data_IF_485472990978
#
_entry.id   IF_485472990978
#
_cell.length_a   1.000
_cell.length_b   1.000
_cell.length_c   1.000
_cell.angle_alpha   90.00
_cell.angle_beta   90.00
_cell.angle_gamma   90.00
#
_symmetry.space_group_name_H-M   'P 1'
#
loop_
_entity.id
_entity.type
_entity.pdbx_description
1 polymer ?
#
# COMPACT_ATOMS: atom_id res chain seq x y z
N UNK A 1 -8.41 24.30 3.75
CA UNK A 1 -8.52 23.21 3.62
C UNK A 1 -9.78 22.44 2.88
N UNK A 2 -8.84 22.37 1.63
CA UNK A 2 -9.90 21.94 0.75
C UNK A 2 -10.28 20.42 0.69
N UNK A 3 -11.15 19.95 1.20
CA UNK A 3 -11.47 18.37 0.70
C UNK A 3 -11.64 18.36 -0.76
N UNK A 4 -10.86 17.33 -0.90
CA UNK A 4 -10.52 17.18 -2.48
C UNK A 4 -12.04 15.85 -2.33
N UNK A 5 -12.46 16.14 -3.36
CA UNK A 5 -14.20 15.45 -3.39
C UNK A 5 -13.07 14.06 -4.33
N UNK A 6 -13.31 12.82 -3.38
CA UNK A 6 -12.78 11.67 -3.73
C UNK A 6 -13.71 11.26 -4.63
N UNK A 7 -13.29 11.42 -6.26
CA UNK A 7 -14.15 10.74 -7.29
C UNK A 7 -14.35 9.46 -6.83
N UNK A 8 -15.54 8.89 -7.42
CA UNK A 8 -16.37 7.45 -7.65
C UNK A 8 -14.93 6.64 -8.08
N UNK A 9 -14.11 6.98 -9.33
CA UNK A 9 -12.96 6.43 -9.58
C UNK A 9 -12.19 6.48 -8.58
N UNK A 10 -11.84 7.00 -8.05
CA UNK A 10 -10.49 7.17 -6.79
C UNK A 10 -10.94 6.07 -5.79
N UNK A 11 -12.48 6.11 -5.81
CA UNK A 11 -12.72 5.30 -4.18
C UNK A 11 -12.66 4.08 -5.06
N UNK A 12 -13.44 3.66 -6.16
CA UNK A 12 -12.82 2.15 -6.36
C UNK A 12 -11.29 1.73 -6.77
N UNK A 13 -10.64 2.72 -7.28
CA UNK A 13 -9.16 2.60 -7.27
C UNK A 13 -8.53 2.01 -6.11
N UNK A 14 -8.72 2.47 -5.13
CA UNK A 14 -8.69 1.87 -3.47
C UNK A 14 -8.98 0.79 -3.19
N UNK A 15 -10.27 0.94 -3.51
CA UNK A 15 -11.02 -0.76 -3.18
C UNK A 15 -10.45 -1.78 -3.73
N UNK A 16 -9.95 -1.69 -4.87
CA UNK A 16 -9.32 -2.66 -5.68
C UNK A 16 -8.28 -2.51 -5.54
N UNK A 17 -7.56 -1.56 -5.13
CA UNK A 17 -5.66 -2.16 -4.74
C UNK A 17 -5.98 -2.66 -2.99
N UNK A 18 -7.20 -2.53 -1.94
CA UNK A 18 -7.11 -3.06 -0.91
C UNK A 18 -7.24 -4.71 -1.12
N UNK A 19 -8.29 -5.18 -1.99
CA UNK A 19 -9.09 -6.33 -2.43
C UNK A 19 -7.50 -7.29 -2.73
N UNK A 20 -7.01 -6.68 -4.12
CA UNK A 20 -5.69 -7.04 -4.54
C UNK A 20 -4.53 -7.51 -3.21
N UNK A 21 -4.03 -6.46 -2.23
CA UNK A 21 -3.38 -6.78 -1.18
C UNK A 21 -3.97 -7.41 0.24
N UNK A 22 -5.09 -7.60 0.25
CA UNK A 22 -5.29 -8.43 1.19
C UNK A 22 -6.13 -9.37 0.90
N UNK A 23 -5.79 -9.86 -0.37
CA UNK A 23 -6.10 -11.49 -1.37
C UNK A 23 -7.35 -11.25 -1.10
N UNK A 24 -8.17 -10.99 -1.41
CA UNK A 24 -10.09 -11.12 -2.03
C UNK A 24 -9.82 -11.17 -3.19
N UNK A 25 -9.14 -10.63 -3.96
CA UNK A 25 -8.51 -10.65 -5.41
C UNK A 25 -6.91 -11.39 -5.51
N UNK A 26 -7.40 -12.92 -5.71
CA UNK A 26 -5.75 -13.49 -5.89
C UNK A 26 -5.10 -13.50 -7.05
N UNK A 27 -3.57 -13.54 -6.14
CA UNK A 27 -2.32 -13.92 -7.22
C UNK A 27 -2.96 -13.93 -8.28
N UNK A 28 -2.20 -13.58 -9.93
CA UNK A 28 -2.69 -14.58 -10.91
C UNK A 28 -4.25 -15.03 -11.25
N UNK A 29 -5.27 -14.16 -10.50
CA UNK A 29 -6.51 -14.31 -11.11
C UNK A 29 -6.90 -13.09 -11.56
N UNK A 30 -7.85 -14.03 -13.12
CA UNK A 30 -8.16 -12.93 -14.13
C UNK A 30 -9.01 -11.78 -14.06
N UNK A 31 -8.97 -10.69 -14.13
CA UNK A 31 -10.06 -9.53 -13.42
C UNK A 31 -10.79 -9.61 -14.69
N UNK A 32 -12.21 -10.49 -14.68
CA UNK A 32 -13.10 -10.32 -15.37
C UNK A 32 -14.21 -9.13 -15.29
N UNK A 33 -13.99 -8.26 -16.79
CA UNK A 33 -14.96 -7.06 -16.26
C UNK A 33 -16.22 -6.55 -16.08
N UNK A 34 -16.86 -7.95 -16.49
CA UNK A 34 -18.37 -8.16 -16.76
C UNK A 34 -18.50 -8.45 -14.93
N UNK A 35 -18.19 -9.16 -14.30
CA UNK A 35 -17.79 -9.20 -13.02
C UNK A 35 -17.23 -8.88 -11.76
N UNK A 36 -16.70 -7.90 -12.37
CA UNK A 36 -15.85 -6.62 -11.62
C UNK A 36 -16.60 -5.24 -11.25
N UNK A 37 -17.70 -5.20 -12.87
CA UNK A 37 -18.32 -3.58 -13.03
C UNK A 37 -19.32 -3.84 -12.09
N UNK A 38 -19.89 -4.91 -11.96
CA UNK A 38 -21.03 -5.28 -10.86
C UNK A 38 -20.48 -5.56 -9.17
N UNK A 39 -19.54 -5.84 -9.36
CA UNK A 39 -18.81 -5.72 -7.77
C UNK A 39 -18.37 -4.66 -7.24
N UNK A 40 -18.33 -3.68 -8.10
CA UNK A 40 -17.71 -2.40 -8.06
C UNK A 40 -18.56 -1.34 -8.34
N UNK A 41 -19.97 -1.48 -8.58
CA UNK A 41 -20.61 -0.62 -9.15
C UNK A 41 -20.05 0.21 -9.92
N UNK A 42 -19.09 0.06 -11.28
CA UNK A 42 -18.89 1.16 -11.96
C UNK A 42 -19.09 0.62 -13.87
N UNK A 43 -18.69 1.42 -14.18
CA UNK A 43 -18.90 1.11 -15.69
C UNK A 43 -17.59 0.68 -16.39
N UNK A 44 -17.93 -0.31 -17.45
CA UNK A 44 -16.74 -0.95 -17.99
C UNK A 44 -15.43 -0.47 -18.52
N UNK A 45 -15.67 1.33 -19.12
CA UNK A 45 -14.62 2.07 -19.33
C UNK A 45 -13.71 2.56 -18.14
N UNK A 46 -15.33 3.22 -17.26
CA UNK A 46 -13.90 3.34 -15.84
C UNK A 46 -13.55 2.15 -15.11
N UNK A 47 -14.04 0.97 -14.87
CA UNK A 47 -13.08 0.02 -14.52
C UNK A 47 -11.66 -0.39 -15.61
N UNK A 48 -11.84 -0.49 -17.30
CA UNK A 48 -10.78 -0.46 -17.67
C UNK A 48 -9.66 0.83 -17.27
N UNK A 49 -9.86 2.32 -17.14
CA UNK A 49 -9.23 3.06 -17.11
C UNK A 49 -8.14 2.80 -15.61
N UNK A 50 -9.13 2.54 -14.69
CA UNK A 50 -8.54 1.83 -12.94
C UNK A 50 -7.31 0.79 -13.02
N UNK A 51 -7.72 -0.22 -13.88
CA UNK A 51 -7.59 -1.58 -14.23
C UNK A 51 -5.42 -1.35 -14.58
N UNK A 52 -5.79 -0.11 -15.79
CA UNK A 52 -4.71 0.27 -16.46
C UNK A 52 -4.09 1.32 -15.33
N UNK A 53 -4.33 2.49 -14.35
CA UNK A 53 -4.05 2.45 -13.74
C UNK A 53 -3.27 1.75 -12.66
N UNK A 54 -3.46 0.58 -12.53
CA UNK A 54 -3.41 -0.73 -11.16
C UNK A 54 -2.15 -0.81 -11.79
N UNK A 55 -2.43 -1.60 -13.70
CA UNK A 55 -0.91 -1.54 -13.90
C UNK A 55 0.03 -1.32 -13.78
N UNK A 56 -0.10 -0.05 -14.40
CA UNK A 56 1.08 1.41 -14.20
C UNK A 56 1.57 0.91 -13.07
N UNK A 57 0.57 0.99 -11.83
CA UNK A 57 1.21 0.70 -10.29
C UNK A 57 2.04 -0.49 -9.78
N UNK A 58 1.74 -1.75 -11.00
CA UNK A 58 2.66 -2.74 -10.73
C UNK A 58 1.48 -3.96 -9.96
N UNK A 59 -0.18 -3.81 -9.65
CA UNK A 59 -0.95 -4.38 -8.91
C UNK A 59 -1.38 -5.48 -9.66
N UNK A 60 -1.49 -5.64 -11.50
CA UNK A 60 -2.22 -5.35 -11.95
C UNK A 60 -1.27 -5.96 -13.62
N UNK A 61 -1.22 -6.76 -14.10
CA UNK A 61 -0.67 -6.96 -15.67
C UNK A 61 -1.83 -7.43 -16.58
N UNK A 62 -1.67 -6.60 -17.75
CA UNK A 62 -2.14 -6.36 -18.85
C UNK A 62 -1.83 -7.05 -20.08
N UNK A 63 -1.47 -8.11 -20.24
CA UNK A 63 -1.17 -8.55 -21.57
C UNK A 63 -1.88 -8.58 -22.45
N UNK A 64 -0.81 -8.24 -23.82
CA UNK A 64 -1.96 -8.05 -24.82
C UNK A 64 -2.77 -9.08 -25.11
N UNK A 65 -4.00 -9.16 -25.55
CA UNK A 65 -5.20 -10.09 -26.04
C UNK A 65 -5.54 -10.52 -24.53
N UNK A 66 -5.03 -11.07 -23.51
CA UNK A 66 -5.71 -11.68 -22.53
C UNK A 66 -6.37 -11.11 -21.35
N UNK A 67 -6.75 -9.88 -21.73
CA UNK A 67 -7.30 -8.94 -20.67
C UNK A 67 -6.61 -8.60 -19.53
N UNK A 68 -7.14 -7.99 -17.97
CA UNK A 68 -6.39 -8.13 -16.85
C UNK A 68 -6.11 -9.33 -15.71
N UNK A 69 -4.97 -9.73 -15.20
CA UNK A 69 -4.52 -10.12 -14.50
C UNK A 69 -4.09 -10.22 -12.76
N UNK A 70 -4.38 -10.30 -11.68
CA UNK A 70 -3.58 -9.92 -10.67
C UNK A 70 -2.18 -10.12 -11.00
N UNK A 71 -1.16 -9.49 -10.60
CA UNK A 71 0.15 -9.55 -10.61
C UNK A 71 0.59 -10.71 -9.47
N UNK A 72 1.49 -11.57 -9.95
CA UNK A 72 1.94 -12.42 -9.48
C UNK A 72 3.43 -12.05 -9.08
N UNK A 73 3.84 -12.65 -7.51
CA UNK A 73 5.13 -12.48 -7.06
C UNK A 73 6.08 -13.31 -6.77
N UNK A 74 7.02 -13.94 -7.07
CA UNK A 74 7.79 -14.79 -7.22
C UNK A 74 8.61 -14.69 -5.67
N UNK A 75 8.55 -15.61 -4.62
CA UNK A 75 9.86 -15.67 -3.59
C UNK A 75 11.50 -14.41 -3.58
N UNK A 76 11.65 -15.12 -4.43
CA UNK A 76 12.65 -14.11 -5.69
C UNK A 76 12.42 -13.33 -5.69
N UNK A 77 11.88 -12.33 -6.01
CA UNK A 77 11.45 -11.23 -6.36
C UNK A 77 11.12 -10.21 -4.94
N UNK A 78 10.20 -11.44 -4.04
CA UNK A 78 10.06 -11.09 -2.73
C UNK A 78 11.18 -10.63 -1.78
N UNK A 79 12.13 -11.23 -1.66
CA UNK A 79 12.95 -11.76 -1.21
C UNK A 79 14.13 -10.19 -2.12
N UNK A 80 14.29 -9.51 -3.10
CA UNK A 80 15.21 -8.98 -3.43
C UNK A 80 14.24 -7.86 -3.00
N UNK A 81 12.99 -7.50 -3.28
CA UNK A 81 12.12 -6.06 -2.71
C UNK A 81 12.12 -5.93 -1.21
N UNK A 82 12.48 -7.39 -0.18
CA UNK A 82 12.56 -6.95 1.09
C UNK A 82 14.14 -6.48 1.37
N UNK A 83 15.31 -7.25 0.61
CA UNK A 83 16.81 -6.50 0.68
C UNK A 83 16.84 -5.12 0.23
N UNK A 84 16.55 -4.63 -0.87
CA UNK A 84 16.24 -3.35 -1.02
C UNK A 84 15.43 -2.04 -0.30
N UNK A 85 13.72 -2.60 0.52
CA UNK A 85 13.84 -1.93 1.49
C UNK A 85 13.99 -1.86 2.51
N UNK A 86 15.03 -2.67 3.23
CA UNK A 86 15.75 -3.04 4.29
C UNK A 86 16.90 -2.03 4.14
N UNK A 87 17.62 -2.17 3.06
CA UNK A 87 18.39 -1.01 2.66
C UNK A 87 17.98 0.41 2.70
N UNK A 88 17.28 1.01 2.29
CA UNK A 88 16.39 2.21 2.29
C UNK A 88 16.13 2.40 3.38
N UNK A 89 15.50 1.76 4.55
CA UNK A 89 15.08 2.23 5.68
C UNK A 89 16.13 2.09 6.81
N UNK A 90 17.21 0.94 6.79
CA UNK A 90 17.99 1.51 7.31
C UNK A 90 19.27 2.74 6.94
N UNK A 91 19.08 3.34 5.87
CA UNK A 91 19.71 4.41 5.61
C UNK A 91 19.07 5.50 6.15
N UNK A 92 17.44 5.57 5.90
CA UNK A 92 16.77 6.72 6.49
C UNK A 92 17.02 6.94 7.74
N UNK A 93 16.89 5.80 9.05
CA UNK A 93 16.78 5.36 10.24
C UNK A 93 18.99 6.14 10.65
N UNK A 94 19.46 5.99 9.81
CA UNK A 94 20.84 5.91 10.27
C UNK A 94 20.65 7.66 9.98
N UNK A 95 20.05 8.32 9.22
CA UNK A 95 19.72 9.94 8.87
C UNK A 95 18.69 10.25 10.11
N UNK A 96 18.03 9.69 10.12
CA UNK A 96 17.10 10.15 11.46
C UNK A 96 17.34 9.91 12.80
N UNK A 97 18.00 9.32 13.08
CA UNK A 97 19.14 9.18 14.12
C UNK A 97 19.84 10.16 14.37
N UNK A 98 20.44 10.84 13.21
CA UNK A 98 22.17 12.45 13.01
C UNK A 98 21.38 13.47 13.40
N UNK A 99 19.87 13.32 12.88
CA UNK A 99 18.92 14.92 12.67
C UNK A 99 17.75 14.98 13.44
N UNK A 100 17.33 14.02 13.98
CA UNK A 100 15.75 13.67 14.62
C UNK A 100 15.73 14.93 15.80
N UNK A 101 14.49 15.50 16.04
CA UNK A 101 14.22 16.33 17.12
C UNK A 101 13.22 16.04 17.95
N UNK A 102 12.84 16.12 19.02
CA UNK A 102 11.93 15.50 19.60
C UNK A 102 10.49 15.43 19.33
N UNK A 103 10.11 16.24 18.32
CA UNK A 103 8.48 15.61 17.77
C UNK A 103 9.32 14.43 16.60
N UNK A 104 9.90 14.35 15.73
CA UNK A 104 9.90 13.21 15.16
C UNK A 104 10.27 12.11 16.17
N UNK A 105 10.71 12.19 17.17
CA UNK A 105 10.75 11.09 18.34
C UNK A 105 9.48 10.62 18.72
N UNK A 106 8.97 11.47 19.16
CA UNK A 106 7.16 11.41 19.83
C UNK A 106 6.79 10.93 18.55
N UNK A 107 6.69 11.29 17.23
CA UNK A 107 6.12 10.83 16.01
C UNK A 107 6.37 9.59 16.45
N UNK A 108 7.45 8.69 16.04
CA UNK A 108 7.78 7.67 16.19
C UNK A 108 7.44 6.16 17.46
N UNK A 109 7.40 6.63 18.17
CA UNK A 109 7.18 6.12 19.61
C UNK A 109 5.72 6.34 19.14
N UNK A 110 4.91 7.24 19.15
CA UNK A 110 3.41 6.81 18.69
C UNK A 110 3.03 6.07 17.74
N UNK A 111 3.84 6.29 16.63
CA UNK A 111 3.55 5.54 15.42
C UNK A 111 4.01 3.78 16.03
N UNK A 112 5.35 3.45 16.76
CA UNK A 112 5.17 2.32 17.41
C UNK A 112 4.61 1.43 17.93
N UNK A 113 3.64 2.35 19.05
CA UNK A 113 3.26 2.12 20.13
C UNK A 113 1.90 1.15 19.65
N UNK A 114 1.36 2.49 18.74
CA UNK A 114 -0.21 1.41 17.75
C UNK A 114 -0.05 0.06 16.91
N UNK A 115 1.27 0.05 16.70
CA UNK A 115 1.79 -0.55 15.79
C UNK A 115 1.89 -2.11 16.81
N UNK A 116 2.36 -1.90 17.80
CA UNK A 116 2.28 -3.00 18.85
C UNK A 116 0.98 -2.95 19.30
N UNK A 117 -0.02 -2.71 19.66
CA UNK A 117 -0.85 -2.36 20.26
C UNK A 117 -2.17 -3.35 19.72
N UNK A 118 -2.05 -3.03 18.04
CA UNK A 118 -2.45 -3.93 17.13
C UNK A 118 -2.19 -5.19 16.77
N UNK A 119 -0.81 -5.53 16.98
CA UNK A 119 -0.26 -7.09 17.05
C UNK A 119 -0.75 -7.73 18.35
N UNK A 120 -0.94 -6.85 19.27
CA UNK A 120 -0.99 -7.53 20.74
C UNK A 120 -2.60 -8.48 20.35
N UNK A 121 -3.21 -7.31 19.72
CA UNK A 121 -4.95 -7.57 19.80
C UNK A 121 -4.92 -8.99 18.99
N UNK A 122 -3.87 -9.22 17.21
CA UNK A 122 -3.75 -10.31 16.74
C UNK A 122 -3.28 -11.54 17.60
N UNK A 123 -2.75 -11.30 18.29
CA UNK A 123 -1.86 -12.68 19.41
C UNK A 123 -2.76 -12.63 20.17
N UNK A 124 -3.85 -12.24 20.73
CA UNK A 124 -5.00 -11.95 21.44
C UNK A 124 -6.20 -12.93 21.05
N UNK A 125 -6.18 -12.79 19.46
CA UNK A 125 -7.36 -13.63 18.98
C UNK A 125 -8.24 -12.82 18.73
N UNK A 126 -8.15 -11.64 18.29
CA UNK A 126 -8.95 -10.88 18.22
C UNK A 126 -9.06 -10.49 16.63
N UNK A 127 -10.38 -10.26 16.21
CA UNK A 127 -10.56 -9.98 14.80
C UNK A 127 -10.13 -8.33 14.09
N UNK A 128 -9.17 -8.45 13.98
CA UNK A 128 -8.98 -6.74 13.31
C UNK A 128 -8.73 -7.10 11.81
N UNK A 129 -9.17 -5.70 11.55
CA UNK A 129 -9.48 -5.54 9.79
C UNK A 129 -7.82 -5.59 9.12
N UNK A 130 -8.12 -6.21 8.31
CA UNK A 130 -6.04 -6.38 7.39
C UNK A 130 -5.88 -5.00 7.18
N UNK A 131 -6.58 -3.67 7.08
CA UNK A 131 -5.96 -2.69 7.00
C UNK A 131 -5.88 -1.82 7.73
N UNK A 132 -6.07 -2.14 8.80
CA UNK A 132 -5.63 -1.51 9.80
C UNK A 132 -4.65 -1.38 10.79
N UNK A 133 -3.97 -2.96 10.57
CA UNK A 133 -2.67 -3.59 10.27
C UNK A 133 -1.66 -2.85 9.70
N UNK A 134 -2.61 -3.31 8.20
CA UNK A 134 -1.29 -2.30 7.18
C UNK A 134 -0.78 -0.58 7.65
N UNK A 135 -2.25 -0.02 7.96
CA UNK A 135 -2.12 1.54 7.82
C UNK A 135 -0.89 1.67 9.02
N UNK A 136 -1.23 0.85 10.16
CA UNK A 136 -0.36 1.36 11.07
C UNK A 136 0.85 1.05 10.90
N UNK A 137 1.39 -0.21 10.11
CA UNK A 137 2.82 -0.63 9.73
C UNK A 137 2.96 0.60 9.10
N UNK A 138 2.75 0.87 7.77
CA UNK A 138 2.85 2.07 7.16
C UNK A 138 3.37 3.15 8.17
N UNK A 139 2.46 3.97 8.72
CA UNK A 139 2.76 4.92 9.71
C UNK A 139 4.12 4.67 10.55
N UNK A 140 4.35 3.98 10.61
CA UNK A 140 5.56 3.61 11.50
C UNK A 140 6.60 3.25 10.72
N UNK A 141 6.79 2.92 9.58
CA UNK A 141 8.00 3.02 8.34
C UNK A 141 7.95 4.29 8.00
N UNK A 142 6.74 4.94 7.40
CA UNK A 142 6.91 6.64 7.70
C UNK A 142 7.66 6.95 8.60
N UNK A 143 7.04 6.81 9.72
CA UNK A 143 7.73 7.69 10.86
C UNK A 143 9.34 7.61 10.99
N UNK A 144 9.84 6.49 10.74
CA UNK A 144 11.18 5.94 10.77
C UNK A 144 12.13 6.97 9.25
N UNK A 145 11.35 7.03 7.95
CA UNK A 145 11.80 7.82 6.75
C UNK A 145 11.65 9.28 6.96
N UNK A 146 11.07 9.60 8.12
CA UNK A 146 10.37 10.98 7.35
C UNK A 146 11.54 12.56 7.71
N UNK A 147 12.56 12.32 8.18
CA UNK A 147 13.40 12.78 8.11
C UNK A 147 14.39 13.32 6.91
N UNK A 148 14.16 11.90 5.76
CA UNK A 148 14.72 12.43 4.24
C UNK A 148 13.91 12.67 2.98
N UNK A 149 12.35 12.52 3.69
CA UNK A 149 11.71 12.90 2.39
C UNK A 149 11.09 14.27 2.67
N UNK A 150 11.14 14.85 3.95
CA UNK A 150 10.79 16.18 4.25
C UNK A 150 10.92 17.28 2.41
N UNK A 151 12.06 16.99 1.96
CA UNK A 151 12.69 17.66 0.96
C UNK A 151 12.56 16.96 -0.38
N UNK A 152 11.50 16.02 -0.51
CA UNK A 152 11.57 15.32 -2.30
C UNK A 152 10.29 14.65 -1.76
N UNK A 153 9.47 15.32 -2.64
CA UNK A 153 7.78 14.95 -2.64
C UNK A 153 7.47 13.77 -2.35
N UNK A 154 6.47 13.24 -1.34
CA UNK A 154 5.61 11.89 -1.29
C UNK A 154 5.82 11.04 -2.29
N UNK A 155 6.03 11.14 -3.81
CA UNK A 155 5.69 10.52 -4.31
C UNK A 155 6.22 8.86 -4.70
N UNK A 156 7.61 9.33 -4.00
CA UNK A 156 8.39 7.84 -4.02
C UNK A 156 7.48 6.87 -2.40
N UNK A 157 6.73 7.49 -1.85
CA UNK A 157 6.15 6.63 -0.36
C UNK A 157 4.91 5.50 -1.38
N UNK A 158 4.77 5.38 -2.83
CA UNK A 158 3.58 4.80 -3.38
C UNK A 158 4.64 3.30 -3.88
N UNK A 159 5.10 3.20 -3.91
CA UNK A 159 6.30 2.56 -4.47
C UNK A 159 6.95 1.46 -3.67
N UNK A 160 7.02 1.86 -1.61
CA UNK A 160 7.80 0.99 -0.89
C UNK A 160 6.75 0.25 -0.42
#
# INVERSE_FOLDING_TARGET
MTSAATTVGSSVYLKIKSDIITGALQPGKKLKLDTLKVQYCVSVSTLREILNRLASDGFVEAPEQRGFLVRTMSNEDLIELSNLRVLLECAALKASLAFGDEEWEGNLVSAHHKLTMIGKKIMDGQVVPPERLLNYNWDFHLALARLQFSAYDLSLSEYI
#
